data_IF_443624984188
#
_entry.id   IF_443624984188
#
_cell.length_a   1.000
_cell.length_b   1.000
_cell.length_c   1.000
_cell.angle_alpha   90.00
_cell.angle_beta   90.00
_cell.angle_gamma   90.00
#
_symmetry.space_group_name_H-M   'P 1'
#
loop_
_entity.id
_entity.type
_entity.pdbx_description
1 polymer ?
#
# COMPACT_ATOMS: atom_id res chain seq x y z
N UNK A 1 8.62 -18.61 -18.92
CA UNK A 1 8.50 -17.03 -19.73
C UNK A 1 8.07 -16.33 -18.94
N UNK A 2 8.11 -15.94 -17.28
CA UNK A 2 7.62 -14.96 -16.68
C UNK A 2 9.11 -14.42 -16.37
N UNK A 3 10.35 -15.38 -16.34
CA UNK A 3 11.64 -14.92 -15.60
C UNK A 3 12.31 -13.80 -16.54
N UNK A 4 12.09 -14.14 -17.80
CA UNK A 4 12.45 -13.95 -18.72
C UNK A 4 13.01 -12.40 -19.26
N UNK A 5 11.26 -12.14 -19.17
CA UNK A 5 10.90 -10.56 -19.17
C UNK A 5 11.15 -9.68 -18.18
N UNK A 6 11.23 -10.23 -16.84
CA UNK A 6 11.22 -9.55 -15.61
C UNK A 6 12.96 -8.95 -15.96
N UNK A 7 13.80 -9.62 -15.96
CA UNK A 7 15.22 -9.22 -15.89
C UNK A 7 15.32 -8.17 -17.26
N UNK A 8 14.52 -8.15 -17.69
CA UNK A 8 14.70 -7.68 -19.36
C UNK A 8 14.27 -6.04 -18.70
N UNK A 9 12.87 -6.15 -18.11
CA UNK A 9 12.38 -4.75 -17.29
C UNK A 9 13.39 -4.14 -16.20
N UNK A 10 13.78 -4.70 -15.61
CA UNK A 10 14.39 -4.43 -14.47
C UNK A 10 16.19 -4.08 -15.24
N UNK A 11 16.66 -4.49 -16.54
CA UNK A 11 17.89 -3.46 -16.82
C UNK A 11 17.49 -2.64 -17.83
N UNK A 12 16.32 -2.04 -18.39
CA UNK A 12 15.93 -1.02 -18.88
C UNK A 12 16.01 -0.25 -17.78
N UNK A 13 15.00 -0.23 -16.20
CA UNK A 13 15.02 0.50 -14.79
C UNK A 13 16.57 1.01 -14.78
N UNK A 14 17.45 0.21 -14.53
CA UNK A 14 18.93 0.76 -14.34
C UNK A 14 19.61 1.50 -14.89
N UNK A 15 19.57 0.82 -16.54
CA UNK A 15 20.02 1.57 -17.58
C UNK A 15 19.43 3.25 -17.56
N UNK A 16 17.96 3.39 -17.75
CA UNK A 16 17.50 4.77 -17.41
C UNK A 16 18.11 5.10 -16.37
N UNK A 17 18.64 4.94 -15.20
CA UNK A 17 18.62 5.38 -14.09
C UNK A 17 20.66 5.81 -14.04
N UNK A 18 20.92 4.70 -14.84
CA UNK A 18 22.40 5.10 -15.09
C UNK A 18 22.56 6.25 -15.85
N UNK A 19 21.77 6.61 -16.72
CA UNK A 19 21.79 7.70 -17.94
C UNK A 19 21.76 8.87 -17.32
N UNK A 20 20.55 8.85 -16.50
CA UNK A 20 20.20 9.83 -15.39
C UNK A 20 21.44 10.51 -14.10
N UNK A 21 21.90 9.35 -13.91
CA UNK A 21 22.56 9.08 -12.77
C UNK A 21 24.27 10.67 -12.15
N UNK A 22 24.45 11.15 -13.65
CA UNK A 22 24.97 12.00 -14.10
C UNK A 22 24.69 14.14 -13.92
N UNK A 23 23.26 14.07 -13.97
CA UNK A 23 22.41 14.98 -14.34
C UNK A 23 22.12 15.11 -12.87
N UNK A 24 21.88 17.11 -12.58
CA UNK A 24 21.85 17.74 -11.26
C UNK A 24 20.29 17.27 -10.83
N UNK A 25 19.58 16.87 -11.52
CA UNK A 25 18.01 16.91 -11.53
C UNK A 25 16.93 16.26 -12.31
N UNK A 26 15.93 15.93 -12.46
CA UNK A 26 14.89 15.59 -13.27
C UNK A 26 13.75 15.68 -12.86
N UNK A 27 12.74 16.08 -13.53
CA UNK A 27 11.44 15.89 -13.32
C UNK A 27 10.57 14.76 -13.48
N UNK A 28 9.55 14.73 -12.88
CA UNK A 28 8.69 13.60 -13.68
C UNK A 28 7.18 14.25 -13.81
N UNK A 29 6.82 14.74 -15.81
CA UNK A 29 5.47 15.18 -15.60
C UNK A 29 4.57 14.25 -15.54
N UNK A 30 3.21 14.75 -14.56
CA UNK A 30 2.49 13.80 -14.06
C UNK A 30 0.90 13.84 -14.91
N UNK A 31 0.01 12.66 -15.23
CA UNK A 31 -1.51 12.54 -15.63
C UNK A 31 -1.96 11.93 -15.08
N UNK A 32 -3.29 12.51 -14.85
CA UNK A 32 -4.71 12.40 -14.30
C UNK A 32 -5.11 11.43 -14.55
N UNK A 33 -5.62 10.31 -13.94
CA UNK A 33 -6.89 9.05 -14.49
C UNK A 33 -8.39 10.13 -14.24
N UNK A 34 -9.78 9.54 -14.85
CA UNK A 34 -10.60 10.06 -15.09
C UNK A 34 -10.94 10.06 -13.45
N UNK A 35 -10.62 9.48 -12.29
CA UNK A 35 -10.63 10.03 -11.15
C UNK A 35 -10.26 10.99 -10.18
N UNK A 36 -8.53 11.63 -11.05
CA UNK A 36 -8.20 12.45 -10.36
C UNK A 36 -6.93 11.61 -10.26
N UNK A 37 -6.58 10.77 -9.83
CA UNK A 37 -5.43 10.00 -9.64
C UNK A 37 -3.60 10.35 -10.31
N UNK A 38 -2.85 10.64 -10.07
CA UNK A 38 -1.89 11.24 -10.75
C UNK A 38 -0.96 9.94 -11.07
N UNK A 39 -0.53 10.06 -12.04
CA UNK A 39 0.62 8.93 -12.30
C UNK A 39 1.92 9.69 -13.12
N UNK A 40 2.98 9.04 -13.13
CA UNK A 40 4.08 9.64 -13.77
C UNK A 40 3.61 9.21 -15.34
N UNK A 41 4.20 9.86 -15.96
CA UNK A 41 3.70 9.57 -17.74
C UNK A 41 5.32 8.41 -18.12
N UNK A 42 6.53 8.47 -17.51
CA UNK A 42 7.58 8.06 -17.57
C UNK A 42 6.98 6.57 -16.77
N UNK A 43 7.08 5.12 -17.49
CA UNK A 43 5.89 4.03 -17.22
C UNK A 43 7.26 3.34 -17.07
N UNK A 44 8.72 3.30 -17.27
CA UNK A 44 9.97 2.26 -16.52
C UNK A 44 10.42 2.81 -15.88
N UNK A 45 10.99 3.84 -15.49
CA UNK A 45 11.50 4.45 -13.99
C UNK A 45 10.72 5.41 -13.55
N UNK A 46 9.76 5.43 -12.11
CA UNK A 46 9.51 6.52 -11.59
C UNK A 46 9.33 5.95 -10.43
N UNK A 47 9.78 7.15 -8.80
CA UNK A 47 8.93 6.88 -7.94
C UNK A 47 7.46 6.08 -7.31
N UNK A 48 6.47 6.49 -8.44
CA UNK A 48 5.64 5.05 -7.67
C UNK A 48 5.73 3.81 -8.07
N UNK A 49 6.61 3.31 -9.14
CA UNK A 49 6.98 2.07 -9.06
C UNK A 49 8.05 1.25 -7.95
N UNK A 50 8.43 0.33 -9.01
CA UNK A 50 8.75 -1.11 -7.78
C UNK A 50 9.88 -0.38 -6.51
N UNK A 51 9.89 -0.67 -5.20
CA UNK A 51 10.71 -0.90 -4.24
C UNK A 51 12.53 -0.44 -4.93
N UNK A 52 12.66 -1.10 -5.43
CA UNK A 52 13.98 -0.72 -6.43
C UNK A 52 14.08 0.69 -7.06
N UNK A 53 13.35 1.18 -7.66
CA UNK A 53 13.26 2.81 -8.04
C UNK A 53 13.01 3.86 -6.92
N UNK A 54 11.95 3.26 -6.26
CA UNK A 54 12.26 4.30 -4.62
C UNK A 54 12.91 4.11 -4.14
N UNK A 55 14.22 3.26 -4.16
CA UNK A 55 15.56 2.95 -3.57
C UNK A 55 16.62 3.74 -4.09
N UNK A 56 16.21 3.82 -5.17
CA UNK A 56 17.90 4.74 -6.20
C UNK A 56 16.83 5.76 -6.44
N UNK A 57 15.85 6.36 -6.70
CA UNK A 57 15.45 8.22 -6.44
C UNK A 57 15.68 8.46 -5.00
N UNK A 58 16.16 10.00 -5.29
CA UNK A 58 16.60 10.71 -4.14
C UNK A 58 15.81 12.01 -4.56
N UNK A 59 15.51 13.75 -3.74
CA UNK A 59 15.65 14.46 -4.16
C UNK A 59 16.64 15.27 -4.38
N UNK A 60 16.45 16.29 -5.27
CA UNK A 60 17.64 17.00 -5.99
C UNK A 60 17.79 17.90 -5.43
N UNK A 61 16.87 18.47 -4.60
CA UNK A 61 16.97 19.40 -3.43
C UNK A 61 16.54 18.65 -2.03
N UNK A 62 17.61 19.06 -1.18
CA UNK A 62 17.95 18.56 -0.21
C UNK A 62 17.55 19.57 1.09
N UNK A 63 17.22 18.94 2.32
CA UNK A 63 16.97 19.66 3.63
C UNK A 63 17.55 19.20 4.62
N UNK A 64 18.01 19.93 5.67
CA UNK A 64 18.77 19.32 7.06
C UNK A 64 18.11 18.67 7.43
N UNK A 65 17.89 17.51 8.13
CA UNK A 65 17.25 16.36 8.87
C UNK A 65 16.48 17.55 10.24
N UNK A 66 17.10 17.89 11.18
CA UNK A 66 16.36 18.69 12.34
C UNK A 66 15.93 17.36 13.18
N UNK A 67 15.51 17.81 14.07
CA UNK A 67 15.15 16.95 15.68
C UNK A 67 13.72 15.83 15.00
N UNK A 68 13.13 16.20 14.14
CA UNK A 68 11.95 15.23 13.60
C UNK A 68 12.14 14.41 12.42
N UNK A 69 13.43 14.70 11.34
CA UNK A 69 13.80 13.94 10.05
C UNK A 69 14.90 12.94 11.24
N UNK A 70 15.77 13.61 11.60
CA UNK A 70 16.69 12.35 12.71
C UNK A 70 15.65 11.49 13.54
N UNK A 71 14.44 11.48 14.05
CA UNK A 71 13.47 10.95 14.89
C UNK A 71 12.38 9.58 14.00
N UNK A 72 12.91 10.29 12.65
CA UNK A 72 11.78 9.60 11.34
C UNK A 72 12.74 8.39 10.82
N UNK A 73 14.48 8.80 10.44
CA UNK A 73 15.33 7.73 10.91
C UNK A 73 15.40 6.72 11.76
N UNK A 74 15.48 7.58 12.63
CA UNK A 74 15.47 5.88 13.77
C UNK A 74 14.80 4.98 13.93
N UNK A 75 15.11 3.80 12.81
CA UNK A 75 14.81 2.92 13.09
C UNK A 75 15.76 2.04 12.96
N UNK A 76 15.88 1.35 14.72
CA UNK A 76 16.84 0.50 15.14
C UNK A 76 17.96 -0.24 14.59
N UNK A 77 19.02 0.55 14.03
CA UNK A 77 19.92 -0.60 12.64
C UNK A 77 21.16 -1.24 13.01
N UNK A 78 21.82 -1.99 12.33
CA UNK A 78 22.79 -2.22 12.01
C UNK A 78 23.79 -3.59 13.00
N UNK A 79 23.25 -4.75 13.05
CA UNK A 79 24.12 -5.81 13.10
C UNK A 79 24.80 -6.41 12.07
N UNK A 80 25.15 -5.86 10.78
CA UNK A 80 26.13 -6.18 10.13
C UNK A 80 26.05 -7.53 9.16
N UNK A 81 25.00 -8.29 9.17
CA UNK A 81 24.46 -9.36 8.42
C UNK A 81 22.98 -9.19 7.41
N UNK A 82 23.31 -8.27 6.64
CA UNK A 82 22.39 -7.66 5.63
C UNK A 82 21.06 -8.16 5.96
N UNK A 83 20.69 -7.76 6.98
CA UNK A 83 19.19 -7.49 7.90
C UNK A 83 18.18 -7.38 6.92
N UNK A 84 18.68 -5.38 6.18
CA UNK A 84 17.74 -4.93 5.53
C UNK A 84 17.03 -5.86 4.10
N UNK A 85 17.56 -6.65 4.16
CA UNK A 85 17.23 -7.93 2.82
C UNK A 85 15.74 -8.66 3.38
N UNK A 86 15.53 -8.98 4.42
CA UNK A 86 14.67 -9.24 4.66
C UNK A 86 13.30 -8.50 5.41
N UNK A 87 13.73 -7.01 4.85
CA UNK A 87 12.65 -6.17 5.06
C UNK A 87 11.69 -6.02 4.03
N UNK A 88 10.28 -5.60 4.40
CA UNK A 88 9.38 -5.62 3.46
C UNK A 88 9.85 -4.90 2.23
N UNK A 89 10.17 -3.61 1.87
CA UNK A 89 11.14 -2.97 1.73
C UNK A 89 12.43 -2.45 1.72
N UNK A 90 13.20 -3.57 0.90
CA UNK A 90 14.61 -3.72 1.27
C UNK A 90 15.47 -2.72 0.87
N UNK A 91 15.53 -2.19 -0.17
CA UNK A 91 16.38 -0.94 -1.29
C UNK A 91 15.75 0.50 -0.34
N UNK A 92 14.65 0.86 -0.07
CA UNK A 92 13.96 1.70 0.41
C UNK A 92 15.05 1.61 2.21
N UNK A 93 14.86 0.33 2.82
CA UNK A 93 15.29 -0.09 3.81
C UNK A 93 16.98 0.35 4.04
N UNK A 94 17.31 0.05 2.62
CA UNK A 94 19.15 0.50 3.31
C UNK A 94 19.68 1.67 2.83
N UNK A 95 18.86 2.60 1.57
CA UNK A 95 18.95 3.85 2.05
C UNK A 95 19.05 4.39 2.57
N UNK A 96 17.78 4.36 3.93
CA UNK A 96 17.10 5.02 5.23
C UNK A 96 19.10 4.19 6.02
N UNK A 97 19.33 3.28 6.16
CA UNK A 97 20.04 2.50 6.97
C UNK A 97 21.67 3.38 6.55
N UNK A 98 21.97 4.13 5.31
CA UNK A 98 22.99 4.55 4.83
C UNK A 98 22.83 5.94 5.08
N UNK A 99 21.62 6.81 5.29
CA UNK A 99 21.15 8.23 5.22
C UNK A 99 21.66 8.06 7.49
N UNK A 100 21.13 6.92 7.68
CA UNK A 100 21.03 7.43 9.36
C UNK A 100 22.73 6.76 9.65
N UNK A 101 23.93 6.18 9.11
CA UNK A 101 25.13 5.96 9.34
C UNK A 101 25.37 7.56 8.95
N UNK A 102 25.38 8.20 7.74
CA UNK A 102 26.12 9.26 7.47
C UNK A 102 25.70 10.66 8.57
N UNK A 103 24.38 10.57 9.31
CA UNK A 103 24.25 11.49 10.07
C UNK A 103 24.81 11.13 11.35
N UNK A 104 24.74 9.69 11.87
CA UNK A 104 25.25 9.65 13.00
C UNK A 104 26.66 9.62 13.20
N UNK A 105 27.72 9.71 11.59
CA UNK A 105 29.15 9.99 11.81
C UNK A 105 29.36 11.30 12.34
N UNK A 106 28.09 12.19 11.67
CA UNK A 106 28.36 13.95 11.58
C UNK A 106 28.75 14.42 12.78
N UNK A 107 29.13 15.17 13.41
CA UNK A 107 29.17 15.62 14.91
C UNK A 107 27.50 16.37 15.58
N UNK A 108 27.10 16.72 14.53
CA UNK A 108 25.69 17.24 14.53
C UNK A 108 25.03 16.72 13.74
N UNK A 109 24.15 15.44 13.99
CA UNK A 109 23.04 14.53 13.12
C UNK A 109 21.90 15.50 12.58
N UNK A 110 21.59 16.31 13.29
CA UNK A 110 20.39 16.83 13.30
C UNK A 110 20.45 18.43 12.20
N UNK A 111 21.89 18.61 11.77
CA UNK A 111 21.91 19.27 10.56
C UNK A 111 23.00 18.73 9.60
N UNK A 112 22.70 17.64 9.13
CA UNK A 112 23.18 16.20 8.72
C UNK A 112 21.98 16.69 7.26
N UNK A 113 22.64 16.84 6.07
CA UNK A 113 21.87 17.06 4.83
C UNK A 113 20.77 15.87 4.46
N UNK A 114 20.23 15.98 3.96
CA UNK A 114 19.62 14.28 3.37
C UNK A 114 18.77 14.69 2.48
N UNK A 115 18.94 13.36 1.37
CA UNK A 115 17.86 13.76 0.01
C UNK A 115 16.71 12.43 0.13
N UNK A 116 16.86 11.88 1.21
CA UNK A 116 15.95 10.67 1.35
C UNK A 116 14.29 11.32 1.63
N UNK A 117 13.74 10.70 0.33
CA UNK A 117 12.33 11.23 1.05
C UNK A 117 11.47 10.53 1.82
N UNK A 118 10.99 11.03 3.10
CA UNK A 118 10.51 10.24 4.50
C UNK A 118 9.10 10.16 3.71
N UNK A 119 8.45 8.61 3.56
CA UNK A 119 7.15 8.42 3.52
C UNK A 119 6.23 8.22 4.33
N UNK A 120 4.81 8.90 4.01
CA UNK A 120 3.93 9.05 5.05
C UNK A 120 2.78 8.17 4.18
N UNK A 121 2.15 6.73 5.14
CA UNK A 121 1.52 6.40 4.47
C UNK A 121 -0.17 6.32 5.13
N UNK A 122 -1.52 6.44 5.02
CA UNK A 122 -2.35 5.97 5.51
C UNK A 122 -2.18 4.25 5.43
N UNK A 123 -3.12 4.22 6.61
CA UNK A 123 -3.07 2.44 6.78
C UNK A 123 -4.45 1.84 6.36
N UNK A 124 -5.62 2.58 5.39
CA UNK A 124 -6.27 2.56 4.46
C UNK A 124 -7.03 3.25 4.62
N UNK A 125 -6.47 4.68 3.38
CA UNK A 125 -7.28 5.66 3.32
C UNK A 125 -9.15 5.90 2.67
N UNK A 126 -9.19 4.61 2.27
CA UNK A 126 -10.84 4.23 1.71
C UNK A 126 -11.84 3.77 2.99
N UNK A 127 -11.11 3.47 3.75
CA UNK A 127 -12.28 3.30 5.10
C UNK A 127 -11.86 4.49 6.07
N UNK A 128 -10.66 5.48 5.93
CA UNK A 128 -10.56 6.57 6.65
C UNK A 128 -11.80 7.85 6.31
N UNK A 129 -11.98 7.39 4.81
CA UNK A 129 -12.62 8.07 3.93
C UNK A 129 -13.93 8.13 4.65
N UNK A 130 -14.91 6.90 4.08
CA UNK A 130 -16.10 5.88 4.41
C UNK A 130 -16.27 6.68 6.09
N UNK A 131 -15.48 6.49 6.82
CA UNK A 131 -15.54 6.72 8.27
C UNK A 131 -15.57 8.28 8.70
N UNK A 132 -14.76 9.22 7.72
CA UNK A 132 -15.06 10.21 8.00
C UNK A 132 -16.44 10.87 7.17
N UNK A 133 -16.78 10.18 6.06
CA UNK A 133 -18.01 10.51 5.41
C UNK A 133 -19.81 10.32 6.30
N UNK A 134 -19.59 9.18 7.25
CA UNK A 134 -20.35 8.60 8.32
C UNK A 134 -20.30 9.35 9.78
N UNK A 135 -19.04 10.55 9.86
CA UNK A 135 -18.73 10.64 11.18
C UNK A 135 -18.75 9.43 12.22
N UNK A 136 -18.63 8.58 11.76
CA UNK A 136 -18.21 7.62 12.88
C UNK A 136 -17.35 7.75 14.08
N UNK A 137 -17.03 8.33 15.25
CA UNK A 137 -15.76 8.64 16.12
C UNK A 137 -15.56 7.47 16.14
N UNK A 138 -16.18 6.33 16.53
CA UNK A 138 -15.68 5.13 17.21
C UNK A 138 -14.82 4.36 16.25
N UNK A 139 -15.44 4.53 14.60
CA UNK A 139 -14.18 4.60 13.56
C UNK A 139 -13.37 4.53 13.29
N UNK A 140 -13.08 5.99 13.27
CA UNK A 140 -12.33 6.77 13.09
C UNK A 140 -11.33 6.61 14.04
N UNK A 141 -11.51 7.07 14.95
CA UNK A 141 -10.49 6.61 16.28
C UNK A 141 -10.01 5.18 16.01
N UNK A 142 -10.44 4.36 15.63
CA UNK A 142 -9.98 2.62 15.37
C UNK A 142 -8.91 2.60 14.21
N UNK A 143 -9.40 3.73 13.16
CA UNK A 143 -8.49 3.60 11.57
C UNK A 143 -7.21 4.70 12.00
N UNK A 144 -7.07 5.76 13.03
CA UNK A 144 -6.23 6.67 13.51
C UNK A 144 -5.35 6.53 14.47
N UNK A 145 -6.47 5.84 15.36
CA UNK A 145 -5.31 5.93 16.51
C UNK A 145 -4.82 4.30 17.05
N UNK A 146 -4.73 3.48 16.15
CA UNK A 146 -3.66 2.48 16.22
C UNK A 146 -2.21 2.67 16.52
N UNK A 147 -1.91 3.95 17.09
CA UNK A 147 -0.72 4.43 17.25
C UNK A 147 -0.02 4.10 19.04
N UNK A 148 -0.58 3.15 19.55
CA UNK A 148 -0.08 2.78 20.95
C UNK A 148 0.26 1.44 21.33
N UNK A 149 1.03 0.54 20.49
CA UNK A 149 1.40 -0.79 20.78
C UNK A 149 0.90 -1.61 19.57
N UNK A 150 1.68 -2.10 18.38
CA UNK A 150 2.19 -2.57 17.38
C UNK A 150 1.29 -2.68 16.73
N UNK A 151 1.73 -1.63 15.19
CA UNK A 151 1.59 -1.57 13.98
C UNK A 151 1.06 -3.00 13.24
N UNK A 152 -0.08 -3.67 14.05
CA UNK A 152 -0.46 -4.89 13.77
C UNK A 152 -1.96 -5.11 14.11
N UNK A 153 -2.57 -4.20 14.46
CA UNK A 153 -4.32 -4.13 14.45
C UNK A 153 -4.39 -3.07 13.46
N UNK A 154 -5.71 -3.41 12.16
CA UNK A 154 -6.78 -4.12 13.00
C UNK A 154 -7.06 -5.95 12.23
N UNK A 155 -5.86 -6.47 11.86
CA UNK A 155 -5.71 -7.30 10.92
C UNK A 155 -5.38 -8.50 11.80
N UNK A 156 -4.68 -7.95 13.17
CA UNK A 156 -4.86 -9.33 13.66
C UNK A 156 -5.83 -9.60 15.12
N UNK A 157 -6.43 -8.54 15.28
CA UNK A 157 -7.65 -8.66 16.30
C UNK A 157 -9.00 -9.61 15.47
N UNK A 158 -8.88 -9.16 14.57
CA UNK A 158 -9.89 -9.52 13.89
C UNK A 158 -10.09 -10.91 13.04
N UNK A 159 -9.01 -11.33 12.79
CA UNK A 159 -8.86 -12.78 12.03
C UNK A 159 -7.79 -13.73 12.89
N UNK A 160 -8.11 -15.12 13.00
CA UNK A 160 -6.78 -16.13 13.23
C UNK A 160 -6.16 -16.15 11.84
N UNK A 161 -6.15 -15.32 11.14
CA UNK A 161 -5.81 -15.42 9.79
C UNK A 161 -4.67 -14.35 9.70
N UNK A 162 -3.23 -14.43 9.81
CA UNK A 162 -2.18 -13.50 9.19
C UNK A 162 -2.74 -12.20 8.63
N UNK A 163 -2.77 -10.93 9.04
CA UNK A 163 -2.96 -9.78 8.92
C UNK A 163 -2.63 -9.28 7.59
N UNK A 164 -0.97 -9.45 7.28
CA UNK A 164 -0.27 -9.61 6.06
C UNK A 164 -1.03 -10.40 4.64
N UNK A 165 -1.49 -11.19 5.06
CA UNK A 165 -2.08 -11.55 3.89
C UNK A 165 -3.52 -11.59 3.55
N UNK A 166 -4.47 -10.86 4.02
CA UNK A 166 -5.64 -10.16 4.06
C UNK A 166 -5.49 -8.30 3.72
N UNK A 167 -4.40 -8.22 4.69
CA UNK A 167 -4.19 -6.47 4.04
C UNK A 167 -4.55 -5.68 2.80
N UNK A 168 -3.73 -6.61 1.72
CA UNK A 168 -4.41 -6.33 0.53
C UNK A 168 -6.05 -6.13 -0.12
N UNK A 169 -6.87 -7.15 0.03
CA UNK A 169 -7.97 -7.58 -0.15
C UNK A 169 -8.58 -6.97 0.73
N UNK A 170 -8.83 -6.80 2.08
CA UNK A 170 -9.71 -5.72 2.77
C UNK A 170 -9.49 -4.33 2.35
N UNK A 171 -7.77 -3.71 1.80
CA UNK A 171 -7.95 -2.37 1.21
C UNK A 171 -8.63 -2.01 0.07
N UNK A 172 -8.60 -3.07 -1.09
CA UNK A 172 -9.27 -3.13 -2.53
C UNK A 172 -10.50 -3.45 -1.97
N UNK A 173 -11.03 -3.79 -1.09
CA UNK A 173 -12.71 -4.30 -1.33
C UNK A 173 -13.32 -2.83 -0.99
N UNK A 174 -12.98 -2.08 -0.27
CA UNK A 174 -14.01 -0.73 0.05
C UNK A 174 -13.92 0.09 -1.29
N UNK A 175 -12.68 -0.21 -2.27
CA UNK A 175 -12.84 0.45 -4.13
C UNK A 175 -13.75 -0.70 -4.75
N UNK A 176 -14.48 -1.50 -3.60
CA UNK A 176 -15.74 -2.55 -4.92
C UNK A 176 -14.97 -3.63 -5.63
N UNK A 177 -13.77 -4.08 -5.10
CA UNK A 177 -13.45 -5.64 -5.64
C UNK A 177 -14.26 -6.90 -5.34
N UNK A 178 -15.00 -7.35 -6.17
CA UNK A 178 -15.67 -8.71 -6.14
C UNK A 178 -14.78 -9.46 -5.66
N UNK A 179 -15.58 -10.41 -4.85
CA UNK A 179 -15.84 -11.64 -3.99
C UNK A 179 -14.29 -12.90 -4.86
N UNK A 180 -15.12 -12.61 -6.35
CA UNK A 180 -13.63 -13.59 -7.19
C UNK A 180 -12.64 -13.22 -7.10
N UNK A 181 -12.37 -11.82 -7.37
CA UNK A 181 -10.69 -11.09 -7.55
C UNK A 181 -10.37 -10.71 -6.14
N UNK A 182 -11.43 -10.70 -4.98
CA UNK A 182 -10.45 -10.93 -3.61
C UNK A 182 -9.90 -12.07 -3.50
N UNK A 183 -10.80 -13.46 -3.78
CA UNK A 183 -9.63 -14.87 -3.82
C UNK A 183 -8.65 -15.38 -4.40
N UNK A 184 -8.95 -14.66 -5.69
CA UNK A 184 -7.28 -14.19 -6.68
C UNK A 184 -6.13 -13.65 -5.61
N UNK A 185 -6.84 -12.46 -5.14
CA UNK A 185 -5.63 -11.67 -4.36
C UNK A 185 -5.04 -12.93 -3.22
N UNK A 186 -5.78 -13.13 -2.68
CA UNK A 186 -5.26 -14.16 -1.10
C UNK A 186 -4.40 -15.61 -1.57
N UNK A 187 -5.18 -15.95 -2.73
CA UNK A 187 -4.27 -17.04 -3.40
C UNK A 187 -2.94 -17.25 -3.99
N UNK A 188 -2.78 -15.73 -4.45
CA UNK A 188 -1.93 -14.97 -5.29
C UNK A 188 -0.76 -14.90 -3.71
N UNK A 189 -0.89 -14.43 -2.63
CA UNK A 189 -0.11 -14.13 -1.30
C UNK A 189 -0.02 -15.19 -1.13
N UNK A 190 -0.62 -16.47 -1.15
CA UNK A 190 -0.57 -18.21 -0.16
C UNK A 190 0.74 -18.39 -0.79
N UNK A 191 0.62 -18.43 -2.43
CA UNK A 191 1.38 -19.05 -2.95
C UNK A 191 2.89 -18.22 -2.44
N UNK A 192 2.56 -17.03 -2.95
CA UNK A 192 3.88 -16.44 -2.52
C UNK A 192 4.71 -16.23 -0.96
N UNK A 193 4.21 -17.22 -0.07
CA UNK A 193 4.59 -17.43 0.84
C UNK A 193 5.06 -18.96 1.30
N UNK A 194 4.67 -19.68 0.44
CA UNK A 194 4.83 -21.17 0.31
C UNK A 194 3.93 -21.67 1.35
N UNK A 195 3.18 -21.62 2.51
CA UNK A 195 2.52 -21.91 3.66
C UNK A 195 1.39 -22.67 3.33
N UNK A 196 1.20 -23.32 2.25
CA UNK A 196 0.47 -24.55 1.93
C UNK A 196 1.16 -25.07 0.64
N UNK A 197 1.46 -25.83 0.44
CA UNK A 197 2.01 -26.48 -1.03
C UNK A 197 1.02 -25.97 -2.00
N UNK A 198 1.79 -26.64 -3.35
CA UNK A 198 0.80 -26.36 -4.71
C UNK A 198 -0.06 -27.15 -5.08
N UNK A 199 -0.84 -27.21 -3.91
CA UNK A 199 -2.12 -28.18 -3.89
C UNK A 199 -3.25 -27.77 -4.28
N UNK A 200 -3.12 -27.69 -5.74
CA UNK A 200 -3.99 -26.44 -6.26
C UNK A 200 -5.53 -26.56 -5.51
N UNK A 201 -6.15 -27.97 -5.13
CA UNK A 201 -7.37 -27.87 -4.50
C UNK A 201 -7.49 -27.60 -3.06
N UNK A 202 -6.61 -27.28 -2.78
CA UNK A 202 -6.58 -26.60 -1.32
C UNK A 202 -6.57 -25.39 -1.28
N UNK A 203 -5.93 -24.56 -2.51
CA UNK A 203 -5.34 -23.30 -2.52
C UNK A 203 -6.80 -22.43 -2.55
N UNK A 204 -7.60 -22.97 -3.73
CA UNK A 204 -9.08 -21.95 -3.77
C UNK A 204 -10.06 -22.20 -2.56
N UNK A 205 -10.30 -23.48 -2.17
CA UNK A 205 -11.47 -23.01 -1.03
C UNK A 205 -10.36 -22.28 0.42
N UNK A 206 -9.18 -22.65 0.97
CA UNK A 206 -8.80 -21.56 1.37
C UNK A 206 -8.61 -20.15 1.35
N UNK A 207 -7.91 -19.74 0.26
CA UNK A 207 -8.21 -18.16 0.19
C UNK A 207 -9.80 -18.06 -0.24
N UNK A 208 -11.21 -18.50 -0.66
CA UNK A 208 -12.25 -18.51 -0.54
C UNK A 208 -12.66 -18.39 1.50
N UNK A 209 -11.89 -19.22 2.08
CA UNK A 209 -12.29 -18.51 3.38
C UNK A 209 -11.85 -17.91 4.42
N UNK A 210 -10.40 -17.39 3.67
CA UNK A 210 -9.72 -16.02 4.31
C UNK A 210 -10.28 -15.08 3.71
N UNK A 211 -11.25 -14.72 2.46
CA UNK A 211 -11.78 -13.81 2.31
C UNK A 211 -13.22 -13.81 2.76
N UNK A 212 -13.79 -15.08 3.24
CA UNK A 212 -15.20 -14.77 3.92
C UNK A 212 -14.39 -14.01 5.34
N UNK A 213 -13.63 -14.98 6.01
CA UNK A 213 -13.37 -14.76 7.17
C UNK A 213 -12.76 -13.05 7.32
N UNK A 214 -12.18 -12.86 6.50
CA UNK A 214 -11.82 -10.98 6.39
C UNK A 214 -13.02 -10.40 6.01
N UNK A 215 -13.66 -10.41 5.40
CA UNK A 215 -15.21 -9.73 4.94
C UNK A 215 -16.22 -10.02 6.25
N UNK A 216 -16.50 -11.08 6.78
CA UNK A 216 -17.53 -11.62 7.52
C UNK A 216 -17.22 -11.31 9.31
N UNK A 217 -15.41 -11.38 9.65
CA UNK A 217 -15.29 -11.64 11.07
C UNK A 217 -14.69 -9.96 11.13
N UNK A 218 -14.67 -9.12 9.97
CA UNK A 218 -14.07 -7.78 10.16
C UNK A 218 -16.08 -7.34 10.59
N UNK A 219 -16.32 -7.57 10.93
CA UNK A 219 -17.91 -6.98 11.32
C UNK A 219 -17.97 -5.36 12.37
N UNK A 220 -16.91 -4.95 12.35
CA UNK A 220 -16.75 -3.75 12.65
C UNK A 220 -17.35 -2.63 11.98
N UNK A 221 -18.12 -2.05 12.91
CA UNK A 221 -18.84 -0.45 12.69
C UNK A 221 -18.47 0.22 11.46
N UNK A 222 -16.95 0.37 10.82
CA UNK A 222 -16.63 1.31 9.55
C UNK A 222 -16.68 -0.23 8.58
N UNK A 223 -16.57 -1.36 8.70
CA UNK A 223 -16.79 -1.86 7.45
C UNK A 223 -18.65 -2.18 6.98
N UNK A 224 -19.30 -2.37 8.19
CA UNK A 224 -20.55 -1.68 7.71
C UNK A 224 -21.67 -0.47 7.24
N UNK A 225 -20.66 0.18 7.36
CA UNK A 225 -21.02 1.76 7.18
C UNK A 225 -20.07 1.90 5.89
N UNK A 226 -18.78 1.45 5.23
CA UNK A 226 -18.52 1.59 3.94
C UNK A 226 -19.49 0.95 3.06
N UNK A 227 -19.94 -0.39 3.89
CA UNK A 227 -20.98 -1.35 2.75
C UNK A 227 -22.38 -0.63 2.71
N UNK A 228 -22.41 0.01 3.51
CA UNK A 228 -24.18 0.99 3.39
C UNK A 228 -23.94 1.93 2.18
N UNK A 229 -22.84 2.79 2.36
CA UNK A 229 -22.03 3.70 1.42
C UNK A 229 -22.26 2.74 0.34
N UNK A 230 -21.43 1.97 -0.33
CA UNK A 230 -21.44 1.11 -1.53
C UNK A 230 -22.62 0.68 -2.02
N UNK A 231 -23.18 0.39 -1.32
CA UNK A 231 -24.76 0.15 -2.04
C UNK A 231 -25.32 0.81 -2.41
N UNK A 232 -25.57 2.28 -1.69
CA UNK A 232 -26.79 3.49 -1.68
C UNK A 232 -25.57 3.82 -3.07
N UNK A 233 -24.26 3.87 -2.89
CA UNK A 233 -24.33 4.80 -4.47
C UNK A 233 -24.42 3.59 -5.78
N UNK A 234 -24.25 2.47 -5.59
CA UNK A 234 -24.15 1.28 -6.65
C UNK A 234 -26.08 1.61 -6.66
N UNK A 235 -26.80 1.84 -6.00
CA UNK A 235 -28.28 1.92 -6.26
C UNK A 235 -28.29 3.66 -6.80
N UNK A 236 -27.95 4.55 -6.89
CA UNK A 236 -27.79 5.69 -7.62
C UNK A 236 -27.12 5.33 -8.96
N UNK A 237 -26.50 4.59 -9.27
CA UNK A 237 -25.54 4.46 -10.25
C UNK A 237 -26.82 3.62 -11.08
N UNK A 238 -27.64 2.54 -10.86
CA UNK A 238 -28.37 1.78 -11.42
C UNK A 238 -29.69 2.69 -11.72
N UNK A 239 -30.02 3.40 -11.09
CA UNK A 239 -31.16 4.54 -11.51
C UNK A 239 -30.95 4.90 -12.65
N UNK A 240 -29.85 5.64 -12.79
CA UNK A 240 -29.32 6.98 -13.61
C UNK A 240 -29.02 5.54 -14.71
N UNK A 241 -28.68 4.34 -14.80
CA UNK A 241 -28.05 3.49 -15.88
C UNK A 241 -29.68 2.96 -16.71
N UNK A 242 -30.71 2.68 -16.09
CA UNK A 242 -32.00 2.11 -16.11
C UNK A 242 -33.07 2.51 -15.77
N UNK A 243 -33.43 3.95 -16.26
CA UNK A 243 -34.84 4.52 -15.93
C UNK A 243 -36.04 4.08 -16.01
N UNK A 244 -35.99 3.42 -16.94
CA UNK A 244 -37.24 2.58 -17.24
C UNK A 244 -37.51 1.58 -16.53
N UNK A 245 -36.70 1.00 -15.44
CA UNK A 245 -37.19 -0.22 -13.95
C UNK A 245 -37.95 0.57 -12.90
N UNK A 246 -38.00 1.62 -12.78
CA UNK A 246 -39.03 2.36 -11.83
C UNK A 246 -40.49 2.86 -12.42
N UNK A 247 -40.67 2.49 -13.33
CA UNK A 247 -41.87 2.85 -14.18
C UNK A 247 -42.37 1.85 -13.99
N UNK A 248 -42.03 0.43 -13.40
CA UNK A 248 -43.14 -0.90 -13.42
C UNK A 248 -43.69 -1.34 -12.21
N UNK A 249 -42.91 -0.34 -10.76
CA UNK A 249 -43.41 -0.82 -9.99
C UNK A 249 -44.27 0.41 -9.29
N UNK A 250 -44.67 1.62 -9.96
CA UNK A 250 -45.69 2.55 -9.80
C UNK A 250 -47.23 2.51 -10.22
N UNK A 251 -47.15 0.74 -10.74
CA UNK A 251 -48.76 0.81 -11.44
C UNK A 251 -48.85 -0.24 -10.74
N UNK A 252 -49.04 -1.16 -9.45
CA UNK A 252 -49.91 -2.19 -9.00
C UNK A 252 -50.00 -1.80 -7.20
#
# INVERSE_FOLDING_TARGET
MRGIYSVAILNLKLTAARTMKDEKGFYYPHNLDFRGCAYSMDSYFNHLGSDLCRGILEFAVCHPLGKSGLRCLKIRPLEGRGWWSVAENPFQCLTACINLSEALRSPSPETTVSHMPIRQVGSCNGLQQNAAFRRNELGQLQLYFSRRETSRCLLKSCCQVDGKLVKKTVMTFVYGVTYISACDQIKRRIKEHGSIGDDAAMLLPASCYAVRQATLTSLQEPFEAARSIMSWFGNCAKIKTFPEALTTTRNQ
#
